data_IF_916387011926
#
_entry.id   IF_916387011926
#
_cell.length_a   1.000
_cell.length_b   1.000
_cell.length_c   1.000
_cell.angle_alpha   90.00
_cell.angle_beta   90.00
_cell.angle_gamma   90.00
#
_symmetry.space_group_name_H-M   'P 1'
#
loop_
_entity.id
_entity.type
_entity.pdbx_description
1 polymer ?
#
# COMPACT_ATOMS: atom_id res chain seq x y z
N UNK A 1 -14.71 9.64 2.14
CA UNK A 1 -13.26 9.16 1.37
C UNK A 1 -13.74 7.31 1.00
N UNK A 2 -13.65 7.26 -0.46
CA UNK A 2 -14.26 6.23 -1.27
C UNK A 2 -12.74 5.98 -1.81
N UNK A 3 -12.47 4.58 -1.53
CA UNK A 3 -10.76 4.01 -2.27
C UNK A 3 -11.67 2.51 -3.29
N UNK A 4 -10.94 2.72 -4.53
CA UNK A 4 -11.31 1.84 -5.46
C UNK A 4 -9.84 1.48 -5.83
N UNK A 5 -9.79 0.37 -6.77
CA UNK A 5 -8.22 -0.42 -6.94
C UNK A 5 -6.99 0.44 -7.81
N UNK A 6 -7.63 1.92 -8.19
CA UNK A 6 -6.60 2.34 -8.80
C UNK A 6 -6.71 4.04 -8.11
N UNK A 7 -7.93 4.09 -7.77
CA UNK A 7 -8.53 5.81 -7.20
C UNK A 7 -8.77 5.84 -6.01
N UNK A 8 -8.69 6.70 -5.20
CA UNK A 8 -9.03 7.01 -3.87
C UNK A 8 -9.56 8.69 -3.92
N UNK A 9 -10.94 8.60 -4.10
CA UNK A 9 -11.76 9.79 -4.07
C UNK A 9 -12.15 10.62 -2.89
N UNK A 10 -12.43 11.90 -2.74
CA UNK A 10 -12.85 12.56 -1.02
C UNK A 10 -13.73 13.55 -1.69
N UNK A 11 -14.94 12.98 -1.42
CA UNK A 11 -16.26 13.74 -1.78
C UNK A 11 -16.75 14.64 -0.35
N UNK A 12 -17.56 15.89 -0.90
CA UNK A 12 -18.25 16.48 0.34
C UNK A 12 -19.29 15.63 1.68
N UNK A 13 -19.00 15.86 2.66
CA UNK A 13 -19.82 15.29 3.54
C UNK A 13 -21.45 15.64 3.46
N UNK A 14 -21.45 14.13 3.11
CA UNK A 14 -23.46 13.79 2.57
C UNK A 14 -23.82 14.24 1.09
N UNK A 15 -22.86 14.23 0.22
CA UNK A 15 -23.23 14.78 -1.22
C UNK A 15 -22.14 14.13 -1.86
N UNK A 16 -22.60 12.45 -2.29
CA UNK A 16 -21.82 11.40 -3.11
C UNK A 16 -21.18 12.18 -4.02
N UNK A 17 -21.73 12.68 -5.12
CA UNK A 17 -21.85 13.21 -6.11
C UNK A 17 -20.57 14.68 -6.40
N UNK A 18 -20.20 15.27 -5.14
CA UNK A 18 -19.79 16.18 -5.00
C UNK A 18 -17.93 15.88 -4.70
N UNK A 19 -17.66 15.77 -5.68
CA UNK A 19 -16.18 15.31 -5.82
C UNK A 19 -15.37 16.71 -5.16
N UNK A 20 -14.66 16.90 -4.66
CA UNK A 20 -13.40 17.49 -3.45
C UNK A 20 -12.39 17.10 -4.87
N UNK A 21 -11.71 16.11 -4.70
CA UNK A 21 -10.61 15.24 -4.97
C UNK A 21 -10.18 14.14 -5.57
N UNK A 22 -9.76 14.01 -6.17
CA UNK A 22 -9.01 12.62 -7.09
C UNK A 22 -7.54 12.44 -6.92
N UNK A 23 -7.01 11.28 -5.75
CA UNK A 23 -5.84 10.97 -5.79
C UNK A 23 -5.73 9.32 -6.73
N UNK A 24 -4.48 9.34 -7.54
CA UNK A 24 -4.70 7.85 -8.46
C UNK A 24 -3.51 7.31 -7.12
N UNK A 25 -3.88 6.13 -7.27
CA UNK A 25 -3.34 5.21 -6.05
C UNK A 25 -1.22 5.17 -6.60
N UNK A 26 -0.90 4.92 -8.02
CA UNK A 26 -0.25 4.76 -8.82
C UNK A 26 0.94 5.50 -8.27
N UNK A 27 0.28 6.66 -7.38
CA UNK A 27 1.16 8.40 -7.12
C UNK A 27 1.29 8.48 -5.93
N UNK A 28 0.81 7.49 -5.55
CA UNK A 28 0.94 7.41 -3.75
C UNK A 28 2.56 7.03 -3.18
N UNK A 29 2.93 7.81 -2.50
CA UNK A 29 4.43 7.50 -2.35
C UNK A 29 4.82 6.88 -0.96
N UNK A 30 3.82 7.35 0.00
CA UNK A 30 4.25 7.49 1.44
C UNK A 30 2.67 7.02 1.89
N UNK A 31 2.41 6.41 3.16
CA UNK A 31 1.15 6.11 4.53
C UNK A 31 1.51 5.77 5.62
N UNK A 32 0.79 6.73 6.55
CA UNK A 32 0.67 6.36 7.59
C UNK A 32 0.10 7.27 8.68
N UNK A 33 -0.17 6.15 9.74
CA UNK A 33 -1.14 6.76 10.77
C UNK A 33 -0.40 7.32 12.08
N UNK A 34 -0.54 8.58 12.57
CA UNK A 34 0.31 8.61 13.50
C UNK A 34 0.37 8.06 14.37
N UNK A 35 1.27 8.65 15.69
CA UNK A 35 2.03 7.74 16.65
C UNK A 35 0.79 7.70 17.71
N UNK A 36 1.10 9.46 18.29
CA UNK A 36 0.83 9.85 19.23
C UNK A 36 -1.18 9.86 19.27
N UNK A 37 -1.77 9.64 17.96
CA UNK A 37 -3.23 9.80 17.85
C UNK A 37 -3.35 9.38 16.61
N UNK A 38 -4.09 8.36 16.85
CA UNK A 38 -4.85 6.79 16.10
C UNK A 38 -5.98 7.34 15.11
N UNK A 39 -6.66 8.47 15.36
CA UNK A 39 -7.52 9.31 14.23
C UNK A 39 -7.02 10.13 13.16
N UNK A 40 -5.46 10.09 13.18
CA UNK A 40 -4.98 10.83 12.42
C UNK A 40 -4.05 9.75 11.77
N UNK A 41 -4.58 10.13 10.11
CA UNK A 41 -3.33 9.63 8.55
C UNK A 41 -3.16 10.64 7.91
N UNK A 42 -2.29 10.34 7.58
CA UNK A 42 -1.82 11.10 6.13
C UNK A 42 -1.30 9.97 5.14
N UNK A 43 -1.52 10.26 4.06
CA UNK A 43 -0.79 9.90 2.68
C UNK A 43 -0.04 11.12 2.06
N UNK A 44 0.94 10.67 0.84
CA UNK A 44 1.98 11.02 0.51
C UNK A 44 1.99 10.75 -1.40
N UNK A 45 1.03 11.99 -1.74
CA UNK A 45 0.99 11.85 -3.50
C UNK A 45 2.60 12.81 -4.25
N UNK A 46 3.04 11.68 -4.94
CA UNK A 46 4.23 12.49 -6.02
C UNK A 46 2.90 13.09 -7.53
N UNK A 47 3.46 14.67 -7.69
CA UNK A 47 2.84 15.55 -8.43
C UNK A 47 3.83 15.30 -9.88
N UNK A 48 3.25 15.94 -10.50
CA UNK A 48 3.63 15.74 -12.06
C UNK A 48 5.11 17.27 -11.81
N UNK A 49 4.75 17.98 -11.42
CA UNK A 49 5.72 18.86 -10.84
C UNK A 49 6.67 18.63 -9.66
N UNK A 50 7.17 17.77 -9.86
CA UNK A 50 8.14 16.81 -9.14
C UNK A 50 8.12 17.11 -7.71
N UNK A 51 6.93 17.69 -7.57
CA UNK A 51 6.02 17.99 -5.86
C UNK A 51 5.74 16.70 -5.22
N UNK A 52 5.90 16.41 -3.86
CA UNK A 52 5.39 15.57 -3.12
C UNK A 52 4.20 16.47 -2.13
N UNK A 53 2.91 16.23 -2.41
CA UNK A 53 1.78 16.71 -1.25
C UNK A 53 1.29 15.81 -0.51
N UNK A 54 1.29 16.29 0.89
CA UNK A 54 0.61 15.44 1.97
C UNK A 54 -0.87 15.59 1.75
N UNK A 55 -1.82 14.92 2.45
CA UNK A 55 -3.08 14.93 2.62
C UNK A 55 -3.33 14.42 3.93
N UNK A 56 -3.68 14.80 4.72
CA UNK A 56 -4.13 14.78 6.36
C UNK A 56 -5.45 14.50 6.55
N UNK A 57 -6.06 13.58 7.19
CA UNK A 57 -7.29 13.44 7.47
C UNK A 57 -7.36 12.87 8.58
N UNK A 58 -8.55 12.99 9.62
CA UNK A 58 -9.10 12.75 10.70
C UNK A 58 -10.27 11.82 10.67
N UNK A 59 -9.74 10.57 11.26
CA UNK A 59 -11.13 9.52 11.38
C UNK A 59 -11.38 9.19 12.23
N UNK A 60 -13.08 8.82 12.48
CA UNK A 60 -13.78 8.16 13.85
C UNK A 60 -14.20 6.93 13.16
N UNK A 61 -14.04 6.08 14.24
CA UNK A 61 -13.16 6.19 15.66
C UNK A 61 -11.64 6.09 15.59
N UNK A 62 -11.18 5.75 14.47
CA UNK A 62 -9.43 5.57 13.94
C UNK A 62 -9.34 5.68 12.50
N UNK A 63 -8.03 5.65 12.36
CA UNK A 63 -7.82 5.55 10.73
C UNK A 63 -7.45 4.20 10.18
N UNK A 64 -7.41 3.34 11.49
CA UNK A 64 -7.32 1.75 10.65
C UNK A 64 -7.72 1.48 9.81
N UNK A 65 -8.64 2.02 9.57
CA UNK A 65 -9.69 0.85 8.45
C UNK A 65 -9.23 1.83 7.40
N UNK A 66 -9.54 3.17 7.44
CA UNK A 66 -8.77 3.81 5.95
C UNK A 66 -7.88 3.12 5.37
N UNK A 67 -6.29 3.36 6.49
CA UNK A 67 -4.98 2.92 5.57
C UNK A 67 -5.36 2.07 5.59
N UNK A 68 -6.17 1.16 5.85
CA UNK A 68 -6.43 -1.11 5.66
C UNK A 68 -6.58 -0.92 4.40
N UNK A 69 -7.52 -0.10 3.67
CA UNK A 69 -8.13 -0.08 2.63
C UNK A 69 -7.34 0.31 1.26
N UNK A 70 -6.61 1.21 1.69
CA UNK A 70 -5.99 2.31 0.60
C UNK A 70 -4.58 1.12 0.37
N UNK A 71 -3.86 0.40 1.75
CA UNK A 71 -2.75 -0.68 1.18
C UNK A 71 -3.67 -1.65 0.58
N UNK A 72 -4.59 -2.24 0.70
CA UNK A 72 -4.97 -3.52 -0.15
C UNK A 72 -5.22 -2.38 -1.52
N UNK A 73 -5.11 -1.73 -1.83
CA UNK A 73 -5.89 -0.91 -2.88
C UNK A 73 -4.58 -0.87 -3.84
N UNK A 74 -3.12 -0.18 -3.15
CA UNK A 74 -1.90 -0.14 -3.45
C UNK A 74 -0.90 -1.84 -3.91
N UNK A 75 -1.66 -2.85 -3.17
CA UNK A 75 -1.28 -4.12 -3.62
C UNK A 75 -1.65 -4.55 -4.52
N UNK A 76 -3.10 -4.37 -4.80
CA UNK A 76 -3.69 -5.07 -6.10
C UNK A 76 -3.63 -4.02 -7.09
N UNK A 77 -2.92 -2.70 -7.08
CA UNK A 77 -2.44 -2.56 -7.86
C UNK A 77 -1.21 -2.57 -8.52
N UNK A 78 -0.44 -2.41 -7.31
CA UNK A 78 0.57 -3.34 -7.71
C UNK A 78 1.33 -4.54 -8.55
N UNK A 79 0.18 -5.85 -8.03
CA UNK A 79 0.14 -6.65 -8.73
C UNK A 79 -0.76 -6.67 -9.79
N UNK A 80 -1.67 -6.38 -10.38
CA UNK A 80 -1.97 -5.93 -11.49
C UNK A 80 -1.12 -5.72 -12.85
N UNK A 81 0.32 -4.37 -12.15
CA UNK A 81 1.18 -3.76 -12.98
C UNK A 81 2.17 -5.18 -12.88
N UNK A 82 2.56 -5.93 -12.47
CA UNK A 82 3.50 -7.29 -12.69
C UNK A 82 2.82 -8.08 -13.41
N UNK A 83 1.51 -8.52 -13.39
CA UNK A 83 0.46 -9.72 -14.24
C UNK A 83 0.46 -8.93 -15.51
N UNK A 84 0.46 -7.47 -15.97
CA UNK A 84 0.55 -7.44 -17.37
C UNK A 84 1.80 -6.77 -17.92
N UNK A 85 3.13 -6.95 -17.05
CA UNK A 85 4.18 -7.47 -17.12
C UNK A 85 4.90 -8.63 -16.99
N UNK A 86 4.22 -10.01 -17.38
CA UNK A 86 4.68 -11.18 -17.14
C UNK A 86 6.37 -10.72 -17.15
N UNK A 87 7.44 -11.44 -16.23
CA UNK A 87 8.67 -11.02 -16.53
C UNK A 87 8.69 -12.57 -17.69
N UNK A 88 9.57 -11.94 -18.71
CA UNK A 88 9.91 -13.02 -19.57
C UNK A 88 11.07 -14.01 -18.98
N UNK A 89 10.88 -14.68 -18.38
CA UNK A 89 12.04 -15.41 -17.76
C UNK A 89 13.22 -15.88 -18.36
N UNK A 90 13.97 -14.63 -17.67
CA UNK A 90 15.66 -15.25 -18.22
C UNK A 90 15.98 -16.19 -18.19
N UNK A 91 15.84 -16.79 -19.07
CA UNK A 91 16.71 -18.17 -19.26
C UNK A 91 16.73 -19.31 -17.69
N UNK A 92 15.82 -20.28 -17.80
CA UNK A 92 16.26 -21.38 -17.13
C UNK A 92 15.38 -22.42 -16.49
N UNK A 93 14.81 -23.13 -17.60
CA UNK A 93 14.40 -24.93 -16.85
C UNK A 93 12.89 -24.82 -16.68
N UNK A 94 12.36 -26.32 -16.77
CA UNK A 94 11.35 -26.03 -16.81
C UNK A 94 10.83 -26.84 -15.74
N UNK A 95 9.94 -26.66 -14.57
CA UNK A 95 9.22 -27.25 -13.74
C UNK A 95 8.61 -27.00 -12.53
N UNK A 96 7.49 -27.00 -12.17
CA UNK A 96 6.48 -27.38 -11.12
C UNK A 96 5.92 -25.37 -10.62
N UNK A 97 4.82 -25.68 -10.65
CA UNK A 97 3.50 -25.23 -10.04
C UNK A 97 3.45 -24.50 -9.11
N UNK A 98 2.74 -22.82 -9.18
CA UNK A 98 2.58 -21.44 -8.72
C UNK A 98 1.93 -21.35 -7.82
N UNK A 99 1.16 -22.79 -7.41
CA UNK A 99 0.60 -22.86 -5.77
C UNK A 99 1.35 -22.36 -4.63
N UNK A 100 2.58 -22.64 -4.05
CA UNK A 100 3.20 -22.90 -2.99
C UNK A 100 4.16 -21.29 -2.89
N UNK A 101 3.93 -20.22 -4.21
CA UNK A 101 5.01 -18.73 -3.88
C UNK A 101 3.89 -18.03 -2.34
N UNK A 102 2.58 -18.37 -2.22
CA UNK A 102 1.94 -17.20 -0.84
C UNK A 102 2.79 -17.51 0.41
N UNK A 103 3.18 -18.46 0.43
CA UNK A 103 3.42 -18.83 1.80
C UNK A 103 4.64 -18.70 2.34
N UNK A 104 5.31 -18.07 1.10
CA UNK A 104 7.40 -17.54 1.73
C UNK A 104 7.05 -16.24 2.18
N UNK A 105 6.13 -15.40 2.03
CA UNK A 105 6.27 -13.79 2.11
C UNK A 105 6.17 -13.34 3.17
N UNK A 106 5.38 -14.11 4.50
CA UNK A 106 5.45 -13.80 5.42
C UNK A 106 6.52 -14.29 6.68
N UNK A 107 7.41 -15.06 6.00
CA UNK A 107 9.04 -15.26 6.83
C UNK A 107 9.94 -14.67 6.81
N UNK A 108 9.98 -13.49 5.86
CA UNK A 108 11.09 -12.54 5.37
C UNK A 108 10.93 -11.47 6.72
N UNK A 109 10.38 -11.27 7.85
CA UNK A 109 10.29 -10.00 8.40
C UNK A 109 10.68 -10.33 9.71
N UNK A 110 10.67 -12.11 10.34
CA UNK A 110 10.77 -12.12 11.59
C UNK A 110 11.81 -13.14 11.47
N UNK A 111 13.40 -12.76 11.80
CA UNK A 111 13.96 -12.84 11.63
C UNK A 111 15.56 -12.87 11.01
N UNK A 112 16.24 -11.62 11.93
CA UNK A 112 17.37 -10.94 11.99
C UNK A 112 18.30 -9.99 12.64
N UNK A 113 17.58 -10.50 14.24
CA UNK A 113 18.70 -9.77 15.24
C UNK A 113 19.58 -10.68 16.00
N UNK A 114 20.76 -10.85 15.95
CA UNK A 114 21.86 -11.63 16.09
C UNK A 114 21.96 -12.38 17.55
N UNK A 115 21.73 -13.62 17.71
CA UNK A 115 22.71 -14.10 18.72
C UNK A 115 24.18 -13.84 18.34
N UNK A 116 24.72 -13.59 18.72
CA UNK A 116 26.50 -13.76 18.87
C UNK A 116 26.59 -14.64 20.00
N UNK A 117 27.26 -15.41 19.85
CA UNK A 117 28.33 -16.31 20.61
C UNK A 117 28.75 -16.36 21.19
N UNK A 118 29.28 -17.51 22.65
CA UNK A 118 29.63 -18.34 22.47
C UNK A 118 29.91 -20.03 23.16
N UNK A 119 29.91 -21.15 23.15
CA UNK A 119 30.20 -22.05 23.79
C UNK A 119 31.20 -22.47 24.53
N UNK A 120 32.05 -22.39 25.60
CA UNK A 120 32.31 -23.43 26.34
C UNK A 120 32.58 -23.54 27.82
#
# INVERSE_FOLDING_TARGET
>A
VAVAPSTITVTEHGNPDGIIEEYRVRFLSFMGIAADNVRMCAFIMHTSQNKFICHVFHCEPSAGPLCKTIEAACKLRYQKCLDAHPQTPKGGLPGKSLRNSIKQSIQCVWGSVTSLTSPK
#
